data_IF_792698710888
#
_entry.id   IF_792698710888
#
_cell.length_a   1.000
_cell.length_b   1.000
_cell.length_c   1.000
_cell.angle_alpha   90.00
_cell.angle_beta   90.00
_cell.angle_gamma   90.00
#
_symmetry.space_group_name_H-M   'P 1'
#
loop_
_entity.id
_entity.type
_entity.pdbx_description
1 polymer ?
#
# COMPACT_ATOMS: atom_id res chain seq x y z
N UNK A 1 11.49 3.88 -6.78
CA UNK A 1 12.14 2.68 -6.61
C UNK A 1 10.55 1.67 -6.00
N UNK A 2 10.86 0.73 -6.81
CA UNK A 2 9.40 -0.28 -6.96
C UNK A 2 9.60 -1.11 -6.21
N UNK A 3 10.63 -1.30 -5.14
CA UNK A 3 10.80 -2.01 -4.06
C UNK A 3 9.45 -2.06 -2.98
N UNK A 4 8.73 -1.14 -2.65
CA UNK A 4 7.96 -1.11 -1.45
C UNK A 4 6.43 -1.69 -2.26
N UNK A 5 6.37 -1.85 -3.28
CA UNK A 5 4.59 -2.66 -3.91
C UNK A 5 5.12 -3.72 -4.19
N UNK A 6 6.36 -4.36 -4.50
CA UNK A 6 6.58 -5.91 -4.95
C UNK A 6 7.15 -6.46 -3.47
N UNK A 7 7.53 -6.03 -2.79
CA UNK A 7 7.43 -6.29 -1.02
C UNK A 7 6.21 -6.89 -0.19
N UNK A 8 4.89 -5.84 -0.23
CA UNK A 8 4.02 -6.23 -0.12
C UNK A 8 3.35 -7.14 -0.68
N UNK A 9 3.47 -7.34 -1.95
CA UNK A 9 2.62 -8.29 -2.78
C UNK A 9 3.42 -9.22 -2.37
N UNK A 10 4.45 -9.63 -2.06
CA UNK A 10 5.63 -11.15 -1.56
C UNK A 10 4.85 -11.20 -0.01
N UNK A 11 4.66 -10.32 0.38
CA UNK A 11 4.60 -10.47 2.04
C UNK A 11 3.20 -11.14 1.82
N UNK A 12 2.38 -10.14 1.40
CA UNK A 12 0.80 -10.76 1.49
C UNK A 12 0.12 -12.01 0.03
N UNK A 13 1.16 -12.23 -0.63
CA UNK A 13 0.41 -13.02 -1.53
C UNK A 13 2.14 -13.71 -2.04
N UNK A 14 2.40 -15.02 -1.16
CA UNK A 14 3.49 -15.26 -1.02
C UNK A 14 3.21 -16.33 -1.70
N UNK A 15 1.83 -17.19 -2.18
CA UNK A 15 1.63 -17.79 -3.44
C UNK A 15 1.47 -17.50 -5.07
N UNK A 16 1.57 -16.40 -4.75
CA UNK A 16 1.40 -15.77 -6.36
C UNK A 16 2.88 -16.04 -7.33
N UNK A 17 2.54 -17.10 -8.02
CA UNK A 17 3.59 -17.48 -9.61
C UNK A 17 4.38 -15.60 -9.87
N UNK A 18 5.42 -16.43 -10.29
CA UNK A 18 6.56 -15.59 -10.68
C UNK A 18 5.79 -14.80 -12.07
N UNK A 19 4.91 -15.15 -12.91
CA UNK A 19 4.62 -14.63 -14.08
C UNK A 19 3.21 -13.56 -13.70
N UNK A 20 2.40 -14.17 -12.59
CA UNK A 20 1.29 -13.14 -12.32
C UNK A 20 2.12 -12.18 -11.19
N UNK A 21 2.96 -12.37 -10.30
CA UNK A 21 4.17 -11.33 -10.08
C UNK A 21 4.48 -10.12 -11.00
N UNK A 22 4.90 -10.54 -11.85
CA UNK A 22 5.30 -9.20 -13.02
C UNK A 22 4.30 -8.86 -13.56
N UNK A 23 3.42 -9.29 -13.94
CA UNK A 23 2.32 -8.74 -14.23
C UNK A 23 1.77 -7.95 -13.48
N UNK A 24 1.16 -8.08 -12.44
CA UNK A 24 0.80 -7.30 -11.36
C UNK A 24 1.77 -5.76 -10.97
N UNK A 25 2.69 -6.32 -11.03
CA UNK A 25 4.07 -5.39 -10.62
C UNK A 25 4.05 -4.33 -11.86
N UNK A 26 4.18 -5.02 -12.89
CA UNK A 26 4.29 -4.40 -14.38
C UNK A 26 3.14 -3.36 -14.02
N UNK A 27 1.83 -4.07 -14.19
CA UNK A 27 0.34 -3.16 -14.39
C UNK A 27 0.59 -1.74 -13.14
N UNK A 28 0.99 -2.14 -12.27
CA UNK A 28 1.57 -1.23 -10.57
C UNK A 28 2.32 -0.02 -10.96
N UNK A 29 3.62 -0.45 -11.89
CA UNK A 29 4.73 0.21 -12.04
C UNK A 29 4.08 1.30 -13.42
N UNK A 30 3.20 0.70 -14.52
CA UNK A 30 2.79 1.28 -15.65
C UNK A 30 1.88 2.22 -15.50
N UNK A 31 0.81 1.48 -14.46
CA UNK A 31 -0.42 2.55 -14.31
C UNK A 31 -0.45 3.32 -12.97
N UNK A 32 0.96 3.86 -12.45
CA UNK A 32 1.38 4.37 -11.28
C UNK A 32 0.24 5.71 -11.25
N UNK A 33 0.53 6.42 -12.32
CA UNK A 33 -0.49 7.72 -13.19
C UNK A 33 -1.44 7.86 -13.27
N UNK A 34 -2.04 6.34 -13.86
CA UNK A 34 -3.72 6.20 -13.83
C UNK A 34 -4.54 5.62 -13.01
N UNK A 35 -3.83 5.65 -12.25
CA UNK A 35 -4.57 4.99 -10.86
C UNK A 35 -5.30 6.07 -9.89
N UNK A 36 -6.37 6.52 -9.86
CA UNK A 36 -6.92 8.03 -9.17
C UNK A 36 -7.40 7.33 -7.76
N UNK A 37 -8.06 6.19 -7.65
CA UNK A 37 -8.35 5.57 -6.90
C UNK A 37 -8.34 3.95 -6.38
N UNK A 38 -8.58 4.03 -5.02
CA UNK A 38 -8.00 2.54 -4.83
C UNK A 38 -9.17 1.01 -5.63
N UNK A 39 -10.42 1.60 -5.90
CA UNK A 39 -11.15 1.19 -6.81
C UNK A 39 -10.59 0.34 -8.15
N UNK A 40 -9.75 1.69 -8.96
CA UNK A 40 -9.12 1.35 -10.18
C UNK A 40 -8.15 0.43 -9.87
N UNK A 41 -7.43 0.57 -9.05
CA UNK A 41 -6.17 -0.86 -8.71
C UNK A 41 -6.81 -1.96 -8.60
N UNK A 42 -7.59 -1.95 -7.91
CA UNK A 42 -8.93 -3.05 -7.51
C UNK A 42 -9.23 -3.92 -8.54
N UNK A 43 -9.92 -2.68 -9.71
CA UNK A 43 -10.27 -3.54 -11.43
C UNK A 43 -9.10 -4.03 -11.79
N UNK A 44 -7.98 -3.05 -11.82
CA UNK A 44 -6.99 -3.89 -12.81
C UNK A 44 -5.98 -4.98 -11.89
N UNK A 45 -5.95 -5.14 -10.96
CA UNK A 45 -5.02 -5.84 -10.13
C UNK A 45 -5.81 -7.00 -9.18
N UNK A 46 -7.11 -6.32 -8.37
CA UNK A 46 -7.47 -7.07 -7.02
C UNK A 46 -8.71 -8.35 -7.60
N UNK A 47 -9.13 -8.65 -8.75
CA UNK A 47 -10.15 -9.85 -9.19
C UNK A 47 -8.51 -10.94 -9.18
N UNK A 48 -7.65 -10.54 -9.55
CA UNK A 48 -6.49 -11.67 -9.95
C UNK A 48 -5.67 -12.21 -8.43
N UNK A 49 -6.19 -11.09 -7.35
CA UNK A 49 -4.95 -11.01 -6.23
C UNK A 49 -6.27 -12.22 -5.62
N UNK A 50 -7.77 -11.51 -5.46
CA UNK A 50 -8.60 -12.69 -5.02
C UNK A 50 -8.32 -14.26 -5.19
N UNK A 51 -8.04 -14.18 -6.41
CA UNK A 51 -8.46 -15.48 -7.34
C UNK A 51 -7.39 -16.46 -5.92
N UNK A 52 -5.54 -16.13 -6.59
CA UNK A 52 -4.61 -16.50 -5.72
C UNK A 52 -4.92 -16.72 -3.89
N UNK A 53 -5.71 -15.97 -3.67
CA UNK A 53 -6.12 -15.62 -2.52
C UNK A 53 -7.04 -16.03 -1.49
N UNK A 54 -8.01 -16.42 -2.39
CA UNK A 54 -9.39 -17.38 -1.96
C UNK A 54 -9.82 -18.11 -0.83
N UNK A 55 -8.83 -18.58 -0.80
CA UNK A 55 -8.47 -19.41 0.60
C UNK A 55 -8.38 -18.97 1.83
N UNK A 56 -7.18 -17.76 1.41
CA UNK A 56 -6.63 -16.83 2.85
C UNK A 56 -6.98 -15.49 3.32
N UNK A 57 -7.70 -14.80 2.15
CA UNK A 57 -8.41 -13.57 2.30
C UNK A 57 -9.56 -13.04 1.63
N UNK A 58 -10.37 -12.88 2.37
CA UNK A 58 -11.36 -11.76 2.07
C UNK A 58 -11.41 -10.11 1.08
N UNK A 59 -12.58 -10.43 0.52
CA UNK A 59 -12.82 -9.16 -0.27
C UNK A 59 -12.06 -7.44 0.80
N UNK A 60 -12.25 -7.64 1.90
CA UNK A 60 -12.16 -6.71 2.40
C UNK A 60 -10.42 -6.54 2.87
N UNK A 61 -10.23 -7.75 3.05
CA UNK A 61 -8.43 -8.03 3.00
C UNK A 61 -7.71 -7.44 1.59
N UNK A 62 -8.19 -8.15 0.74
CA UNK A 62 -7.58 -7.41 -0.97
C UNK A 62 -7.94 -5.91 -0.76
N UNK A 63 -8.31 -5.61 -0.24
CA UNK A 63 -8.66 -3.95 -0.59
C UNK A 63 -7.74 -3.52 0.30
N UNK A 64 -7.83 -3.87 1.23
CA UNK A 64 -6.78 -3.64 2.54
C UNK A 64 -5.31 -3.33 1.93
N UNK A 65 -5.18 -4.37 1.19
CA UNK A 65 -3.66 -4.59 0.72
C UNK A 65 -3.74 -3.87 -0.69
N UNK A 66 -4.97 -3.39 -1.55
CA UNK A 66 -4.94 -2.69 -2.42
C UNK A 66 -4.54 -1.37 -2.17
N UNK A 67 -5.08 -1.06 -0.74
CA UNK A 67 -5.10 0.74 -0.12
C UNK A 67 -3.49 0.85 0.11
N UNK A 68 -2.89 -0.25 0.89
CA UNK A 68 -1.37 0.13 0.93
C UNK A 68 -0.58 -0.12 0.09
N UNK A 69 -0.66 -0.43 -1.24
CA UNK A 69 0.15 -0.33 -2.34
C UNK A 69 -0.26 0.83 -2.68
N UNK A 70 -1.48 1.23 -3.05
CA UNK A 70 -2.29 2.57 -3.64
C UNK A 70 -1.32 3.83 -3.30
N UNK A 71 -1.10 4.12 -1.66
CA UNK A 71 -0.94 5.06 -0.80
C UNK A 71 0.71 4.77 -1.24
N UNK A 72 1.13 3.92 -1.49
CA UNK A 72 2.73 3.88 -1.36
C UNK A 72 3.26 4.06 -2.73
N UNK A 73 2.39 3.63 -3.89
CA UNK A 73 2.71 4.42 -5.22
C UNK A 73 2.70 6.44 -4.67
N UNK A 74 1.52 6.72 -4.33
CA UNK A 74 1.32 8.17 -4.43
C UNK A 74 2.36 8.64 -3.44
N UNK A 75 2.61 8.04 -2.17
CA UNK A 75 3.71 8.80 -1.21
C UNK A 75 4.73 8.31 -2.10
N UNK A 76 5.73 7.61 -3.20
CA UNK A 76 6.93 7.91 -3.62
C UNK A 76 6.59 9.16 -4.76
N UNK A 77 5.52 9.66 -5.00
CA UNK A 77 5.27 10.60 -5.63
C UNK A 77 4.98 12.17 -5.24
N UNK A 78 4.79 11.93 -4.00
CA UNK A 78 4.52 13.00 -3.20
C UNK A 78 5.85 13.13 -1.98
N UNK A 79 6.80 13.18 -2.58
CA UNK A 79 8.22 13.54 -2.07
C UNK A 79 8.43 15.38 -1.70
N UNK A 80 7.22 15.79 -1.70
CA UNK A 80 7.25 17.26 -1.12
C UNK A 80 6.89 16.79 1.12
N UNK A 81 7.11 17.28 1.46
CA UNK A 81 7.37 17.02 2.93
C UNK A 81 5.72 18.01 3.12
N UNK A 82 4.75 17.57 3.48
CA UNK A 82 3.39 17.85 3.56
C UNK A 82 2.38 16.94 4.32
N UNK A 83 2.66 16.47 5.90
CA UNK A 83 1.55 16.38 6.56
C UNK A 83 0.39 15.08 6.15
N UNK A 84 1.11 14.11 6.44
CA UNK A 84 0.35 12.65 6.25
C UNK A 84 1.21 11.41 7.50
N UNK A 85 1.36 11.66 8.65
CA UNK A 85 1.63 10.89 9.37
C UNK A 85 0.23 10.28 10.13
N UNK A 86 -0.05 9.09 9.60
CA UNK A 86 -1.27 8.57 10.39
C UNK A 86 -0.92 6.89 10.78
N UNK A 87 -0.52 6.72 12.22
CA UNK A 87 -1.08 5.97 12.58
C UNK A 87 -0.02 4.45 12.30
N UNK A 88 0.82 4.42 12.26
CA UNK A 88 0.88 2.54 12.99
C UNK A 88 0.80 2.73 14.40
N UNK A 89 -0.47 1.21 13.96
CA UNK A 89 -0.96 1.00 15.60
C UNK A 89 0.19 0.19 16.67
N UNK A 90 0.95 1.52 17.04
CA UNK A 90 1.90 0.81 17.87
C UNK A 90 1.65 1.91 18.89
N UNK A 91 1.95 1.38 20.45
CA UNK A 91 1.75 2.67 21.18
C UNK A 91 2.61 3.72 21.85
N UNK A 92 2.65 4.40 20.93
CA UNK A 92 3.66 6.04 20.56
C UNK A 92 3.60 6.70 22.14
N UNK A 93 4.08 6.00 23.30
CA UNK A 93 4.18 6.58 24.38
C UNK A 93 4.85 7.94 24.12
N UNK A 94 3.88 8.88 24.10
CA UNK A 94 4.25 11.01 24.39
C UNK A 94 4.22 11.34 25.68
N UNK A 95 5.33 10.93 25.99
CA UNK A 95 6.25 11.63 27.18
C UNK A 95 7.02 12.83 26.71
N UNK A 96 6.25 14.12 27.14
CA UNK A 96 6.65 15.26 27.41
C UNK A 96 7.64 16.11 26.07
N UNK A 97 6.50 16.97 25.61
CA UNK A 97 7.27 18.29 25.77
C UNK A 97 6.54 19.51 26.54
N UNK A 98 6.54 19.51 27.63
CA UNK A 98 6.18 20.54 28.48
C UNK A 98 6.24 21.73 27.90
N UNK A 99 5.17 23.08 27.49
CA UNK A 99 5.25 24.39 27.68
C UNK A 99 6.28 24.93 28.59
N UNK A 100 7.15 25.53 28.22
CA UNK A 100 8.55 26.68 28.65
C UNK A 100 8.25 27.86 27.60
N UNK A 101 8.10 28.72 28.39
CA UNK A 101 7.93 30.33 28.85
C UNK A 101 8.30 31.04 27.49
N UNK A 102 7.12 31.89 27.68
CA UNK A 102 7.71 33.57 28.25
C UNK A 102 8.11 34.48 28.29
N UNK A 103 8.32 35.40 27.87
CA UNK A 103 8.55 36.55 28.16
C UNK A 103 8.09 38.18 27.25
#
# INVERSE_FOLDING_TARGET
MAASCAEILRREFPELDGEMFEYVTGVLHSGSTDFETVDDLFEAVGELLQDVSRDSKDDVDIRAVCQRMFNTLHLENENSPSSRQVLLDAPIQLSKITDNYGE
#
